data_IF_811059373461
#
_entry.id   IF_811059373461
#
_cell.length_a   1.000
_cell.length_b   1.000
_cell.length_c   1.000
_cell.angle_alpha   90.00
_cell.angle_beta   90.00
_cell.angle_gamma   90.00
#
_symmetry.space_group_name_H-M   'P 1'
#
loop_
_entity.id
_entity.type
_entity.pdbx_description
1 polymer ?
#
# COMPACT_ATOMS: atom_id res chain seq x y z
N UNK A 1 -5.86 -14.47 26.86
CA UNK A 1 -5.23 -13.48 27.11
C UNK A 1 -4.22 -14.14 25.30
N UNK A 2 -4.78 -13.31 24.04
CA UNK A 2 -4.29 -13.11 22.85
C UNK A 2 -2.80 -13.70 22.89
N UNK A 3 -2.53 -14.42 22.21
CA UNK A 3 -1.39 -15.28 21.27
C UNK A 3 -0.77 -14.11 20.34
N UNK A 4 -0.03 -12.80 21.01
CA UNK A 4 0.72 -11.95 20.45
C UNK A 4 2.07 -13.28 20.30
N UNK A 5 2.77 -13.73 19.27
CA UNK A 5 3.74 -13.65 18.54
C UNK A 5 4.55 -12.91 18.55
N UNK A 6 5.75 -11.71 18.98
CA UNK A 6 6.72 -10.76 18.10
C UNK A 6 7.17 -11.87 17.29
N UNK A 7 7.49 -10.26 16.16
CA UNK A 7 8.41 -10.99 15.26
C UNK A 7 10.21 -11.19 15.76
N UNK A 8 10.85 -12.54 16.13
CA UNK A 8 11.76 -12.43 16.77
C UNK A 8 13.06 -11.54 15.50
N UNK A 9 13.48 -11.09 15.93
CA UNK A 9 14.40 -10.64 14.52
C UNK A 9 15.63 -11.77 14.59
N UNK A 10 15.67 -12.15 13.78
CA UNK A 10 16.86 -13.06 13.04
C UNK A 10 17.93 -11.22 12.92
N UNK A 11 19.19 -11.66 13.15
CA UNK A 11 20.29 -11.21 13.44
C UNK A 11 20.32 -11.16 11.45
N UNK A 12 19.46 -9.90 10.94
CA UNK A 12 19.94 -10.18 9.82
C UNK A 12 20.67 -9.01 9.59
N UNK A 13 21.91 -8.61 9.03
CA UNK A 13 23.36 -7.76 8.64
C UNK A 13 22.65 -6.60 8.10
N UNK A 14 22.25 -5.25 8.20
CA UNK A 14 21.35 -3.98 7.96
C UNK A 14 21.69 -4.08 6.40
N UNK A 15 23.02 -4.22 5.65
CA UNK A 15 23.12 -3.91 4.17
C UNK A 15 22.43 -5.40 3.38
N UNK A 16 21.99 -6.63 4.01
CA UNK A 16 21.63 -7.75 2.97
C UNK A 16 20.22 -7.56 3.51
N UNK A 17 19.60 -6.90 4.47
CA UNK A 17 18.16 -6.87 4.35
C UNK A 17 18.04 -5.12 3.93
N UNK A 18 18.65 -4.28 3.78
CA UNK A 18 18.41 -3.26 2.31
C UNK A 18 18.09 -4.18 1.15
N UNK A 19 19.12 -4.77 0.38
CA UNK A 19 19.58 -5.39 -0.60
C UNK A 19 17.97 -6.02 -0.86
N UNK A 20 17.75 -7.05 -0.02
CA UNK A 20 16.92 -8.36 -0.07
C UNK A 20 15.52 -7.19 -0.64
N UNK A 21 15.28 -5.94 0.18
CA UNK A 21 14.11 -5.25 0.31
C UNK A 21 14.07 -4.27 -1.00
N UNK A 22 15.37 -3.51 -1.47
CA UNK A 22 15.11 -3.55 -2.99
C UNK A 22 14.97 -4.54 -4.35
N UNK A 23 15.40 -5.71 -3.97
CA UNK A 23 14.90 -6.82 -5.06
C UNK A 23 13.96 -7.23 -4.55
N UNK A 24 12.83 -6.94 -3.71
CA UNK A 24 11.60 -6.99 -3.77
C UNK A 24 10.81 -6.05 -4.49
N UNK A 25 11.12 -4.68 -4.91
CA UNK A 25 10.54 -4.17 -5.43
C UNK A 25 10.16 -4.20 -6.77
N UNK A 26 8.91 -4.40 -6.94
CA UNK A 26 8.15 -4.44 -8.36
C UNK A 26 8.07 -2.72 -9.19
N UNK A 27 8.69 -2.40 -9.99
CA UNK A 27 8.54 -1.10 -10.74
C UNK A 27 7.06 -1.47 -11.69
N UNK A 28 6.97 -2.51 -12.11
CA UNK A 28 5.65 -1.95 -12.70
C UNK A 28 4.10 -2.20 -11.74
N UNK A 29 4.34 -2.97 -10.57
CA UNK A 29 3.50 -2.61 -9.61
C UNK A 29 3.25 -1.33 -9.23
N UNK A 30 4.45 -0.35 -9.14
CA UNK A 30 4.29 1.01 -8.90
C UNK A 30 3.70 1.70 -9.76
N UNK A 31 4.47 1.34 -11.42
CA UNK A 31 3.50 1.78 -12.13
C UNK A 31 2.26 1.98 -12.51
N UNK A 32 1.43 0.89 -12.14
CA UNK A 32 -0.04 0.21 -12.24
C UNK A 32 -0.49 1.28 -10.91
N UNK A 33 -0.18 1.30 -10.06
CA UNK A 33 -0.81 2.34 -8.90
C UNK A 33 -0.80 3.67 -9.12
N UNK A 34 0.48 4.31 -10.00
CA UNK A 34 0.47 5.42 -10.42
C UNK A 34 -0.79 5.69 -11.84
N UNK A 35 -0.70 4.94 -12.41
CA UNK A 35 -1.77 4.69 -13.52
C UNK A 35 -3.21 4.82 -13.39
N UNK A 36 -3.58 3.95 -11.99
CA UNK A 36 -5.01 4.01 -11.22
C UNK A 36 -5.04 5.20 -10.80
N UNK A 37 -4.52 6.28 -10.22
CA UNK A 37 -4.58 7.19 -9.31
C UNK A 37 -4.38 8.09 -9.90
N UNK A 38 -3.95 8.03 -11.78
CA UNK A 38 -4.28 9.07 -12.26
C UNK A 38 -5.66 9.04 -12.81
N UNK A 39 -6.23 8.10 -13.46
CA UNK A 39 -7.51 7.87 -13.61
C UNK A 39 -9.19 8.13 -12.91
N UNK A 40 -8.57 9.19 -11.84
CA UNK A 40 -9.46 9.56 -10.93
C UNK A 40 -9.84 11.11 -11.28
N UNK A 41 -9.31 11.20 -12.39
CA UNK A 41 -9.49 13.21 -12.28
C UNK A 41 -8.99 14.70 -11.59
N UNK A 42 -8.89 13.81 -10.69
CA UNK A 42 -8.33 15.03 -9.47
C UNK A 42 -8.02 14.23 -8.69
N UNK A 43 -7.27 14.64 -7.15
CA UNK A 43 -6.75 14.07 -6.32
C UNK A 43 -6.81 14.86 -5.01
N UNK A 44 -7.57 16.14 -5.19
CA UNK A 44 -7.13 17.58 -4.50
C UNK A 44 -8.29 17.07 -3.16
N UNK A 45 -7.85 17.81 -2.13
CA UNK A 45 -8.92 17.47 -0.98
C UNK A 45 -9.90 17.98 -0.86
N UNK A 46 -10.10 18.90 -1.84
CA UNK A 46 -11.40 19.95 -2.07
C UNK A 46 -12.88 19.26 -3.13
N UNK A 47 -11.87 18.00 -3.63
CA UNK A 47 -13.14 17.71 -4.83
C UNK A 47 -13.93 16.81 -4.22
N UNK A 48 -14.85 16.09 -5.18
CA UNK A 48 -15.87 15.53 -4.73
C UNK A 48 -15.47 13.88 -3.99
N UNK A 49 -16.32 13.88 -3.27
CA UNK A 49 -15.95 12.73 -2.06
C UNK A 49 -16.77 11.52 -2.39
N UNK A 50 -18.09 11.76 -2.69
CA UNK A 50 -19.39 11.00 -2.99
C UNK A 50 -19.37 9.88 -4.44
N UNK A 51 -18.73 10.45 -5.50
CA UNK A 51 -18.63 9.71 -6.97
C UNK A 51 -17.57 8.45 -6.33
N UNK A 52 -17.76 7.75 -7.52
CA UNK A 52 -16.61 6.27 -7.02
C UNK A 52 -15.90 5.95 -7.99
N UNK A 53 -15.76 7.04 -8.71
CA UNK A 53 -14.91 6.80 -9.58
C UNK A 53 -14.05 8.03 -10.11
N UNK A 54 -14.58 9.11 -9.63
CA UNK A 54 -13.80 10.42 -9.94
C UNK A 54 -13.56 11.14 -8.51
N UNK A 55 -12.72 12.20 -8.26
CA UNK A 55 -12.00 12.82 -7.35
C UNK A 55 -11.33 11.98 -6.42
N UNK A 56 -10.98 13.16 -5.28
CA UNK A 56 -10.54 12.41 -3.84
C UNK A 56 -11.35 11.03 -3.32
N UNK A 57 -12.44 11.22 -2.99
CA UNK A 57 -13.61 10.34 -2.40
C UNK A 57 -13.02 8.77 -2.64
N UNK A 58 -12.97 8.40 -4.26
CA UNK A 58 -12.69 7.82 -5.13
C UNK A 58 -11.33 6.92 -4.76
N UNK A 59 -9.95 8.05 -5.05
CA UNK A 59 -8.78 7.83 -4.81
C UNK A 59 -8.67 7.56 -3.37
N UNK A 60 -9.11 7.86 -1.80
CA UNK A 60 -8.66 7.59 -1.07
C UNK A 60 -9.12 6.00 -0.51
N UNK A 61 -10.75 5.83 -1.15
CA UNK A 61 -11.42 4.75 -1.05
C UNK A 61 -10.20 3.62 -1.82
N UNK A 62 -9.97 3.15 -2.38
CA UNK A 62 -8.73 2.98 -3.45
C UNK A 62 -7.85 2.42 -2.92
N UNK A 63 -6.87 3.87 -2.47
CA UNK A 63 -6.13 3.66 -1.26
C UNK A 63 -6.38 2.95 -0.05
N UNK A 64 -7.14 3.23 0.37
CA UNK A 64 -7.12 1.86 1.68
C UNK A 64 -7.84 0.87 1.53
N UNK A 65 -8.28 0.33 0.43
CA UNK A 65 -8.22 -0.96 -0.17
C UNK A 65 -6.81 -1.77 -0.35
N UNK A 66 -6.31 -0.96 -0.62
CA UNK A 66 -4.74 -1.45 -1.29
C UNK A 66 -4.18 -1.78 0.02
N UNK A 67 -3.89 -0.86 1.00
CA UNK A 67 -3.48 -1.25 2.40
C UNK A 67 -4.54 -1.91 2.95
N UNK A 68 -5.22 -2.70 2.68
CA UNK A 68 -6.26 -3.71 3.17
C UNK A 68 -5.62 -5.07 2.87
N UNK A 69 -5.12 -4.89 1.35
CA UNK A 69 -5.23 -6.02 0.49
C UNK A 69 -3.23 -6.24 0.81
N UNK A 70 -2.77 -5.42 1.43
CA UNK A 70 -1.44 -5.17 1.97
C UNK A 70 -1.20 -6.14 3.37
N UNK A 71 -1.89 -5.97 4.12
CA UNK A 71 -2.65 -5.70 4.99
C UNK A 71 -3.14 -7.69 5.65
N UNK A 72 -3.65 -8.02 4.79
CA UNK A 72 -4.05 -8.96 4.69
C UNK A 72 -3.14 -10.21 3.99
N UNK A 73 -2.73 -9.89 2.84
CA UNK A 73 -1.36 -10.72 2.57
C UNK A 73 -0.35 -10.68 3.02
N UNK A 74 0.10 -10.03 4.69
CA UNK A 74 0.80 -10.06 5.65
C UNK A 74 0.10 -11.01 6.62
N UNK A 75 -0.45 -11.26 6.84
CA UNK A 75 -1.75 -12.01 7.71
C UNK A 75 -2.72 -11.14 8.85
N UNK A 76 -2.27 -9.78 8.53
CA UNK A 76 -3.57 -8.51 9.37
C UNK A 76 -2.22 -7.83 10.23
N UNK A 77 -1.03 -8.06 9.63
CA UNK A 77 -0.02 -7.06 10.38
C UNK A 77 0.64 -6.17 9.35
#
# INVERSE_FOLDING_TARGET
>A
ASNYQPSTPTPVWPEVLAADLQSAISPDSLKAYILQLASFKTRNSGSDTVSATEGFGAARRWAHQKFREFSNANGGR
#
